data_IF_915425729906
#
_entry.id   IF_915425729906
#
_cell.length_a   1.000
_cell.length_b   1.000
_cell.length_c   1.000
_cell.angle_alpha   90.00
_cell.angle_beta   90.00
_cell.angle_gamma   90.00
#
_symmetry.space_group_name_H-M   'P 1'
#
loop_
_entity.id
_entity.type
_entity.pdbx_description
1 polymer ?
#
# COMPACT_ATOMS: atom_id res chain seq x y z
N UNK A 1 -23.28 -14.62 -7.00
CA UNK A 1 -22.67 -16.33 -6.78
C UNK A 1 -21.89 -16.74 -7.34
N UNK A 2 -20.45 -16.66 -6.61
CA UNK A 2 -19.21 -17.33 -7.59
C UNK A 2 -19.17 -18.65 -8.24
N UNK A 3 -19.41 -18.77 -9.69
CA UNK A 3 -19.08 -20.03 -9.52
C UNK A 3 -17.76 -20.79 -9.17
N UNK A 4 -18.16 -22.11 -9.05
CA UNK A 4 -17.13 -22.91 -8.23
C UNK A 4 -16.41 -23.03 -9.96
N UNK A 5 -14.81 -22.55 -9.52
CA UNK A 5 -14.05 -22.82 -10.29
C UNK A 5 -13.17 -24.26 -10.12
N UNK A 6 -12.99 -24.63 -11.23
CA UNK A 6 -12.37 -26.06 -11.32
C UNK A 6 -11.56 -26.52 -10.41
N UNK A 7 -10.70 -26.92 -9.56
CA UNK A 7 -9.68 -27.06 -9.25
C UNK A 7 -8.71 -26.97 -10.26
N UNK A 8 -8.93 -28.27 -11.17
CA UNK A 8 -7.98 -28.13 -11.98
C UNK A 8 -7.59 -27.18 -13.12
N UNK A 9 -8.51 -26.44 -13.07
CA UNK A 9 -8.14 -24.60 -13.76
C UNK A 9 -7.02 -23.84 -13.18
N UNK A 10 -7.00 -24.08 -10.94
CA UNK A 10 -5.73 -23.58 -10.85
C UNK A 10 -3.96 -23.33 -11.11
N UNK A 11 -3.58 -22.36 -10.76
CA UNK A 11 -2.08 -22.46 -11.46
C UNK A 11 -1.33 -21.86 -10.05
N UNK A 12 -0.42 -22.28 -9.55
CA UNK A 12 0.64 -22.30 -8.87
C UNK A 12 1.35 -20.67 -9.26
N UNK A 13 1.20 -19.63 -8.15
CA UNK A 13 2.23 -18.59 -8.67
C UNK A 13 3.32 -18.52 -7.47
N UNK A 14 4.78 -17.74 -7.70
CA UNK A 14 5.47 -17.80 -6.73
C UNK A 14 5.83 -16.07 -6.52
N UNK A 15 5.60 -15.89 -5.23
CA UNK A 15 5.90 -14.72 -5.05
C UNK A 15 7.16 -14.53 -3.99
N UNK A 16 7.30 -13.12 -3.43
CA UNK A 16 7.97 -12.88 -2.17
C UNK A 16 8.42 -11.32 -1.98
N UNK A 17 8.89 -10.65 -0.80
CA UNK A 17 9.83 -9.77 -0.86
C UNK A 17 11.02 -9.27 -1.99
N UNK A 18 11.51 -8.05 -1.82
CA UNK A 18 12.35 -7.89 -2.87
C UNK A 18 13.72 -8.85 -2.37
N UNK A 19 13.83 -8.47 -0.79
CA UNK A 19 15.17 -8.84 -0.73
C UNK A 19 15.22 -10.61 -0.37
N UNK A 20 14.52 -11.33 -0.71
CA UNK A 20 14.01 -12.66 -0.79
C UNK A 20 14.43 -13.47 0.98
N UNK A 21 14.08 -12.50 1.63
CA UNK A 21 14.00 -12.86 3.14
C UNK A 21 12.54 -13.86 3.35
N UNK A 22 11.46 -13.02 2.94
CA UNK A 22 10.17 -13.89 2.22
C UNK A 22 10.07 -14.62 1.24
N UNK A 23 9.28 -16.02 1.02
CA UNK A 23 8.90 -16.26 -0.41
C UNK A 23 7.31 -17.45 0.22
N UNK A 24 6.35 -16.85 -0.82
CA UNK A 24 5.40 -17.66 -0.77
C UNK A 24 5.30 -18.71 -2.08
N UNK A 25 3.77 -19.21 -2.31
CA UNK A 25 3.45 -19.54 -3.54
C UNK A 25 1.78 -19.25 -3.03
N UNK A 26 1.38 -19.26 -4.32
CA UNK A 26 -0.47 -18.92 -3.99
C UNK A 26 -0.61 -19.98 -5.19
N UNK A 27 -2.18 -20.97 -4.89
CA UNK A 27 -2.55 -21.51 -6.06
C UNK A 27 -3.90 -20.95 -5.90
N UNK A 28 -4.38 -20.42 -7.34
CA UNK A 28 -5.33 -19.73 -7.52
C UNK A 28 -5.69 -19.62 -9.06
N UNK A 29 -7.39 -19.92 -9.53
CA UNK A 29 -7.62 -19.72 -10.83
C UNK A 29 -6.29 -18.80 -11.53
N UNK A 30 -5.97 -18.88 -12.68
CA UNK A 30 -5.78 -18.19 -13.71
C UNK A 30 -5.88 -16.92 -14.04
N UNK A 31 -4.33 -16.10 -13.27
CA UNK A 31 -4.57 -14.42 -13.47
C UNK A 31 -5.02 -14.13 -14.97
N UNK A 32 -5.73 -13.72 -14.98
CA UNK A 32 -6.47 -12.97 -16.21
C UNK A 32 -6.21 -11.41 -16.09
N UNK A 33 -5.91 -10.89 -14.88
CA UNK A 33 -6.14 -9.61 -15.11
C UNK A 33 -5.76 -8.95 -13.83
N UNK A 34 -5.34 -7.92 -12.98
CA UNK A 34 -4.95 -7.28 -11.83
C UNK A 34 -5.90 -5.86 -11.74
N UNK A 35 -6.18 -5.90 -10.61
CA UNK A 35 -6.84 -4.52 -9.53
C UNK A 35 -6.13 -3.42 -9.29
N UNK A 36 -6.45 -2.39 -10.50
CA UNK A 36 -5.55 -1.09 -9.45
C UNK A 36 -6.30 0.23 -9.23
N UNK A 37 -5.99 -0.09 -7.76
CA UNK A 37 -6.91 1.02 -6.43
C UNK A 37 -6.10 2.04 -6.42
N UNK A 38 -7.14 3.44 -7.00
CA UNK A 38 -6.14 4.63 -6.56
C UNK A 38 -6.48 5.04 -5.22
N UNK A 39 -6.43 4.20 -3.85
CA UNK A 39 -6.41 4.47 -2.58
C UNK A 39 -5.35 5.13 -2.44
N UNK A 40 -5.27 6.13 -0.97
CA UNK A 40 -3.89 6.60 -0.48
C UNK A 40 -3.25 5.16 -0.64
N UNK A 41 -3.11 4.44 0.30
CA UNK A 41 -2.42 3.19 0.98
C UNK A 41 -1.86 2.12 -0.18
N UNK A 42 -2.60 2.12 -1.72
CA UNK A 42 -2.59 1.47 -2.41
C UNK A 42 -1.58 2.22 -3.42
N UNK A 43 -2.08 3.48 -3.88
CA UNK A 43 -0.84 4.45 -4.40
C UNK A 43 0.29 4.78 -3.67
N UNK A 44 0.16 4.96 -2.24
CA UNK A 44 1.65 5.02 -1.44
C UNK A 44 2.83 4.03 -1.50
N UNK A 45 2.22 2.92 -1.72
CA UNK A 45 3.04 1.50 -1.40
C UNK A 45 3.02 0.42 -2.78
N UNK A 46 2.66 1.16 -3.60
CA UNK A 46 2.83 0.72 -5.32
C UNK A 46 1.78 -0.39 -5.08
N UNK A 47 0.94 -0.54 -4.64
CA UNK A 47 -0.52 -2.19 -4.62
C UNK A 47 -0.61 -2.42 -6.06
N UNK A 48 -0.20 -3.35 -6.70
CA UNK A 48 -1.11 -3.58 -8.14
C UNK A 48 -1.70 -4.72 -7.78
N UNK A 49 -2.85 -4.66 -8.05
CA UNK A 49 -3.30 -6.09 -7.94
C UNK A 49 -3.62 -6.43 -6.59
N UNK A 50 -4.69 -6.10 -5.67
CA UNK A 50 -5.08 -7.25 -4.16
C UNK A 50 -5.43 -8.42 -5.23
N UNK A 51 -5.39 -9.37 -5.30
CA UNK A 51 -5.55 -10.64 -5.72
C UNK A 51 -6.13 -11.40 -4.73
N UNK A 52 -7.45 -11.19 -4.52
CA UNK A 52 -8.49 -11.52 -3.51
C UNK A 52 -8.56 -12.91 -3.87
N UNK A 53 -8.55 -13.37 -2.86
CA UNK A 53 -9.15 -15.33 -2.46
C UNK A 53 -9.58 -15.49 -1.02
N UNK A 54 -10.56 -16.60 -1.26
CA UNK A 54 -10.56 -16.36 0.36
C UNK A 54 -9.49 -17.62 1.47
N UNK A 55 -9.75 -17.06 2.45
CA UNK A 55 -8.97 -17.81 3.63
C UNK A 55 -8.85 -19.31 3.84
N UNK A 56 -10.23 -19.77 3.61
CA UNK A 56 -11.06 -20.68 3.95
C UNK A 56 -11.37 -21.77 2.97
N UNK A 57 -10.71 -21.62 1.70
CA UNK A 57 -10.69 -22.74 0.45
C UNK A 57 -9.52 -23.35 -0.33
N UNK A 58 -9.62 -23.86 -1.44
CA UNK A 58 -8.26 -25.07 -1.97
C UNK A 58 -7.15 -23.22 -2.50
N UNK A 59 -7.51 -22.63 -2.02
CA UNK A 59 -7.25 -21.62 -2.20
C UNK A 59 -5.56 -21.07 -1.33
N UNK A 60 -4.46 -22.02 -1.58
CA UNK A 60 -3.46 -22.08 -0.56
C UNK A 60 -2.49 -20.89 -0.71
N UNK A 61 -2.15 -20.18 0.31
CA UNK A 61 -1.51 -19.35 0.87
C UNK A 61 -0.27 -20.06 1.33
N UNK A 62 0.83 -20.45 0.44
CA UNK A 62 2.00 -21.35 1.22
C UNK A 62 3.20 -20.25 1.35
N UNK A 63 3.63 -20.34 3.09
CA UNK A 63 4.56 -19.87 3.19
C UNK A 63 6.07 -20.81 3.04
N UNK A 64 6.81 -20.57 1.83
CA UNK A 64 8.27 -21.27 1.40
C UNK A 64 9.19 -21.02 2.32
N UNK A 65 9.82 -19.77 2.85
CA UNK A 65 10.61 -19.33 3.34
C UNK A 65 10.50 -18.07 4.26
N UNK A 66 10.93 -17.95 5.01
CA UNK A 66 10.23 -16.96 6.44
C UNK A 66 9.54 -17.36 7.29
N UNK A 67 9.02 -16.49 8.09
CA UNK A 67 8.06 -16.10 9.03
C UNK A 67 6.85 -15.50 8.64
N UNK A 68 5.83 -15.47 8.95
CA UNK A 68 4.70 -14.72 8.39
C UNK A 68 4.38 -13.71 9.43
N UNK A 69 4.80 -13.76 10.80
CA UNK A 69 5.30 -13.15 11.56
C UNK A 69 5.83 -12.06 12.10
N UNK A 70 7.09 -12.69 11.14
CA UNK A 70 8.28 -11.51 11.54
C UNK A 70 7.95 -10.65 9.99
N UNK A 71 6.72 -10.56 9.15
CA UNK A 71 6.36 -9.51 8.65
C UNK A 71 5.68 -8.47 9.37
N UNK A 72 6.51 -6.77 9.35
CA UNK A 72 5.95 -5.58 9.59
C UNK A 72 3.96 -5.83 8.93
N UNK A 73 3.30 -5.08 10.33
CA UNK A 73 1.82 -5.18 10.33
C UNK A 73 2.11 -3.76 10.21
N UNK A 74 0.60 -3.42 9.24
CA UNK A 74 -0.22 -2.05 8.91
C UNK A 74 -1.19 -1.97 9.09
N UNK A 75 -2.10 -1.05 9.61
CA UNK A 75 -3.65 -0.85 9.83
C UNK A 75 -3.71 0.05 10.10
N UNK A 76 -5.34 1.14 9.56
CA UNK A 76 -5.41 2.21 9.70
C UNK A 76 -7.27 2.15 9.10
N UNK A 77 -7.57 3.44 10.13
CA UNK A 77 -8.81 3.64 9.98
C UNK A 77 -9.76 2.14 10.42
N UNK A 78 -11.39 2.23 10.41
CA UNK A 78 -12.68 1.22 11.07
C UNK A 78 -12.09 0.04 10.33
N UNK A 79 -11.40 -0.27 9.19
CA UNK A 79 -11.15 -1.40 8.10
C UNK A 79 -10.71 -2.11 9.05
N UNK A 80 -10.73 -4.05 9.28
CA UNK A 80 -9.75 -4.69 9.38
C UNK A 80 -8.81 -5.52 8.61
N UNK A 81 -8.21 -4.04 8.03
CA UNK A 81 -7.54 -4.77 6.67
C UNK A 81 -5.88 -4.67 7.71
N UNK A 82 -5.30 -6.17 7.54
CA UNK A 82 -3.56 -6.02 7.87
C UNK A 82 -2.81 -6.29 6.74
N UNK A 83 -2.37 -4.72 6.31
CA UNK A 83 -0.87 -4.79 5.40
C UNK A 83 -0.13 -5.70 6.03
N UNK A 84 0.74 -6.74 5.41
CA UNK A 84 1.95 -7.51 5.67
C UNK A 84 2.66 -7.05 5.02
N UNK A 85 4.39 -6.64 5.28
CA UNK A 85 5.30 -6.30 4.49
C UNK A 85 6.52 -6.35 4.75
N UNK A 86 7.28 -6.67 4.11
CA UNK A 86 8.87 -6.75 5.00
C UNK A 86 9.39 -5.97 5.47
N UNK A 87 10.28 -5.83 6.66
CA UNK A 87 10.48 -4.75 7.51
C UNK A 87 12.22 -4.69 7.33
N UNK A 88 12.49 -5.81 6.21
CA UNK A 88 13.91 -5.24 5.76
C UNK A 88 14.28 -4.33 4.36
N UNK A 89 13.30 -4.58 3.76
CA UNK A 89 13.26 -4.00 2.64
C UNK A 89 11.77 -3.52 2.03
N UNK A 90 10.63 -3.30 2.58
CA UNK A 90 9.13 -2.44 2.93
C UNK A 90 8.40 -2.87 1.85
N UNK A 91 8.58 -4.22 1.14
CA UNK A 91 7.94 -4.79 -0.38
C UNK A 91 6.61 -4.91 0.22
N UNK A 92 5.47 -4.28 -0.30
CA UNK A 92 3.95 -4.89 0.77
C UNK A 92 3.59 -6.04 -0.58
N UNK A 93 3.65 -7.38 0.71
CA UNK A 93 3.25 -8.92 0.51
C UNK A 93 2.10 -8.91 0.03
N UNK A 94 1.43 -8.76 1.30
CA UNK A 94 -0.13 -9.17 0.82
C UNK A 94 -0.91 -8.36 1.89
N UNK A 95 -2.17 -7.85 1.80
CA UNK A 95 -3.41 -7.74 3.47
C UNK A 95 -3.95 -8.87 3.21
N UNK A 96 -4.37 -8.68 4.72
CA UNK A 96 -5.55 -9.72 5.69
C UNK A 96 -6.61 -9.04 5.62
N UNK A 97 -7.67 -9.43 5.35
CA UNK A 97 -9.15 -9.35 5.69
C UNK A 97 -9.50 -10.26 6.45
N UNK A 98 -10.65 -10.42 7.12
CA UNK A 98 -11.34 -11.52 8.10
C UNK A 98 -11.10 -12.54 7.31
N UNK A 99 -12.22 -12.23 6.30
CA UNK A 99 -12.16 -13.47 5.10
C UNK A 99 -11.25 -13.75 4.09
N UNK A 100 -10.33 -13.19 3.72
CA UNK A 100 -9.73 -12.86 2.36
C UNK A 100 -8.17 -12.54 2.66
N UNK A 101 -7.70 -13.01 1.87
CA UNK A 101 -5.72 -12.60 1.55
C UNK A 101 -6.12 -11.93 -0.09
N UNK A 102 -5.74 -10.33 0.15
CA UNK A 102 -5.13 -9.49 -0.87
C UNK A 102 -3.50 -9.83 -1.28
N UNK A 103 -3.29 -10.41 -2.18
CA UNK A 103 -1.93 -10.27 -2.58
C UNK A 103 -1.60 -9.18 -3.60
N UNK A 104 -0.12 -8.71 -3.26
CA UNK A 104 0.44 -7.43 -4.21
C UNK A 104 0.97 -8.03 -5.70
N UNK A 105 0.25 -8.00 -6.70
CA UNK A 105 1.06 -8.89 -7.44
C UNK A 105 2.46 -8.17 -8.26
N UNK A 106 3.21 -7.16 -7.46
CA UNK A 106 4.43 -6.77 -7.80
C UNK A 106 5.29 -7.56 -7.15
N UNK A 107 4.26 -8.38 -5.87
CA UNK A 107 5.51 -9.57 -5.25
C UNK A 107 5.60 -10.77 -6.25
N UNK A 108 4.78 -11.17 -7.03
CA UNK A 108 4.76 -12.22 -8.02
C UNK A 108 6.30 -12.15 -8.52
N UNK A 109 6.70 -13.35 -8.96
CA UNK A 109 8.40 -13.12 -9.60
C UNK A 109 8.10 -14.16 -10.79
N UNK A 110 6.56 -15.15 -10.93
CA UNK A 110 6.77 -15.71 -12.51
C UNK A 110 5.76 -15.46 -13.31
N UNK A 111 5.49 -14.12 -12.82
CA UNK A 111 4.40 -13.58 -14.43
C UNK A 111 5.10 -11.96 -14.55
N UNK A 112 4.91 -11.72 -15.51
CA UNK A 112 4.43 -10.58 -15.78
C UNK A 112 3.30 -9.76 -15.45
N UNK A 113 3.06 -9.14 -14.54
CA UNK A 113 2.12 -8.08 -13.74
C UNK A 113 1.71 -7.18 -14.92
N UNK A 114 2.57 -6.52 -15.38
CA UNK A 114 2.67 -4.82 -16.16
C UNK A 114 1.84 -5.29 -17.26
N UNK A 115 2.34 -6.53 -17.72
CA UNK A 115 1.44 -6.93 -18.78
C UNK A 115 0.06 -7.05 -19.35
N UNK A 116 -0.50 -7.89 -17.64
CA UNK A 116 -1.89 -8.32 -17.43
C UNK A 116 -2.89 -7.18 -17.75
N UNK A 117 -3.93 -7.40 -18.08
CA UNK A 117 -5.11 -6.07 -18.33
C UNK A 117 -5.56 -5.92 -16.86
N UNK A 118 -5.49 -4.11 -16.65
CA UNK A 118 -5.69 -3.60 -15.31
C UNK A 118 -7.16 -3.19 -15.88
N UNK A 119 -7.82 -3.67 -14.75
CA UNK A 119 -9.32 -3.46 -13.91
C UNK A 119 -8.88 -2.04 -13.10
N UNK A 120 -9.51 -1.01 -13.56
CA UNK A 120 -9.13 0.32 -12.24
C UNK A 120 -10.58 0.10 -11.39
N UNK A 121 -10.33 -0.01 -10.14
CA UNK A 121 -11.28 0.55 -8.94
C UNK A 121 -11.09 1.53 -8.50
N UNK A 122 -11.98 2.60 -8.13
CA UNK A 122 -12.39 3.90 -7.13
C UNK A 122 -12.44 3.80 -5.92
N UNK A 123 -11.24 3.69 -5.37
CA UNK A 123 -11.13 3.37 -4.04
C UNK A 123 -11.35 4.71 -3.16
N UNK A 124 -11.40 5.75 -3.69
CA UNK A 124 -11.75 7.20 -3.07
C UNK A 124 -13.13 7.16 -2.62
N UNK A 125 -14.07 5.75 -3.44
CA UNK A 125 -15.55 6.33 -3.49
C UNK A 125 -16.03 5.49 -2.34
N UNK A 126 -15.08 4.81 -1.84
CA UNK A 126 -15.20 3.86 -0.22
C UNK A 126 -15.07 4.23 1.09
N UNK A 127 -14.85 5.73 1.32
CA UNK A 127 -15.10 6.36 2.44
C UNK A 127 -14.57 7.27 2.33
N UNK A 128 -14.28 8.03 3.19
CA UNK A 128 -13.55 9.48 3.93
C UNK A 128 -12.56 9.06 3.29
N UNK A 129 -11.54 9.65 2.66
CA UNK A 129 -9.98 8.92 2.32
C UNK A 129 -9.60 9.36 3.81
N UNK A 130 -7.93 8.63 3.84
CA UNK A 130 -7.15 8.36 5.61
C UNK A 130 -6.37 9.62 5.34
N UNK A 131 -6.81 10.73 6.08
CA UNK A 131 -6.28 12.05 6.30
C UNK A 131 -5.20 11.77 7.88
N UNK A 132 -3.98 11.72 7.23
CA UNK A 132 -2.96 11.75 8.37
C UNK A 132 -3.35 12.69 9.43
N UNK A 133 -3.38 12.57 10.66
CA UNK A 133 -4.16 13.65 11.66
C UNK A 133 -2.30 14.02 11.83
N UNK A 134 -1.99 14.92 11.74
CA UNK A 134 -0.94 16.31 12.87
C UNK A 134 -1.40 17.53 12.78
N UNK A 135 -2.04 18.20 13.93
CA UNK A 135 -1.97 19.25 14.36
C UNK A 135 -3.59 20.04 13.58
N UNK A 136 -3.41 19.94 12.48
CA UNK A 136 -4.63 20.64 11.31
C UNK A 136 -4.76 18.73 10.60
N UNK A 137 -6.22 18.47 10.16
CA UNK A 137 -6.28 17.65 8.99
C UNK A 137 -5.93 18.29 7.51
N UNK A 138 -5.27 17.50 7.21
CA UNK A 138 -4.45 17.69 5.97
C UNK A 138 -5.60 17.20 5.30
N UNK A 139 -6.47 17.72 4.48
CA UNK A 139 -7.81 17.02 3.65
C UNK A 139 -6.83 16.39 2.57
N UNK A 140 -6.65 14.83 2.32
CA UNK A 140 -6.11 14.59 1.00
C UNK A 140 -7.27 14.34 0.25
N UNK A 141 -7.34 15.66 -0.10
CA UNK A 141 -7.75 15.48 -2.16
C UNK A 141 -7.28 14.99 -2.98
N UNK A 142 -8.37 14.46 -3.78
CA UNK A 142 -8.00 13.87 -5.43
C UNK A 142 -6.79 14.72 -6.11
N UNK A 143 -5.49 14.19 -6.59
CA UNK A 143 -4.65 14.99 -7.24
C UNK A 143 -5.43 15.66 -8.47
N UNK A 144 -5.35 16.81 -8.54
CA UNK A 144 -6.18 17.59 -9.59
C UNK A 144 -5.23 18.15 -11.25
N UNK A 145 -3.35 17.21 -10.63
CA UNK A 145 -2.48 17.07 -11.77
C UNK A 145 -1.88 18.77 -12.06
N UNK A 146 -2.39 19.52 -10.95
CA UNK A 146 -1.53 20.87 -10.63
C UNK A 146 -0.77 20.73 -9.38
N UNK A 147 0.56 20.97 -9.71
CA UNK A 147 1.40 21.54 -8.22
C UNK A 147 0.82 22.51 -7.92
N UNK A 148 0.67 23.35 -7.03
CA UNK A 148 0.00 24.61 -6.75
C UNK A 148 1.95 25.38 -7.03
N UNK A 149 2.25 25.69 -8.36
CA UNK A 149 3.83 26.29 -8.56
C UNK A 149 3.59 27.65 -7.42
N UNK A 150 3.87 27.85 -6.49
CA UNK A 150 4.28 28.99 -5.56
C UNK A 150 5.61 29.19 -5.92
N UNK A 151 5.77 30.15 -6.83
CA UNK A 151 6.79 30.67 -7.53
C UNK A 151 7.29 31.71 -6.70
N UNK A 152 7.72 31.56 -5.47
CA UNK A 152 9.37 32.38 -5.03
C UNK A 152 10.41 31.84 -5.20
N UNK A 153 11.47 32.62 -5.85
CA UNK A 153 12.77 32.05 -6.69
C UNK A 153 13.08 31.25 -7.52
N UNK A 154 12.00 30.88 -8.11
CA UNK A 154 12.54 30.11 -9.60
C UNK A 154 12.92 28.53 -8.94
N UNK A 155 12.47 28.26 -7.65
CA UNK A 155 12.28 26.99 -7.34
C UNK A 155 10.96 26.42 -7.04
N UNK A 156 10.38 25.27 -7.39
CA UNK A 156 9.44 24.17 -7.08
C UNK A 156 9.35 23.40 -6.02
N UNK A 157 8.35 23.39 -5.06
CA UNK A 157 8.81 22.24 -3.80
C UNK A 157 7.57 21.36 -4.02
N UNK A 158 8.28 20.27 -4.06
CA UNK A 158 7.46 19.38 -3.35
C UNK A 158 7.34 18.64 -2.27
N UNK A 159 6.48 18.18 -1.73
CA UNK A 159 6.14 17.79 -0.25
C UNK A 159 6.35 16.17 -0.44
N UNK A 160 6.83 15.42 0.39
CA UNK A 160 6.64 13.99 0.70
C UNK A 160 6.62 13.64 2.22
N UNK A 161 5.66 12.72 2.46
CA UNK A 161 5.36 12.32 3.58
C UNK A 161 4.93 10.64 4.07
N UNK A 162 5.75 9.46 5.06
CA UNK A 162 5.12 8.68 4.88
C UNK A 162 3.59 8.70 4.93
N UNK A 163 3.19 7.26 4.88
CA UNK A 163 1.31 7.25 4.96
C UNK A 163 1.02 7.42 6.30
N UNK A 164 1.47 7.32 7.19
CA UNK A 164 1.12 7.77 8.19
C UNK A 164 1.18 8.98 8.99
N UNK A 165 2.13 10.46 7.63
CA UNK A 165 2.42 11.52 7.95
C UNK A 165 3.45 11.75 9.10
N UNK A 166 3.86 10.74 9.75
CA UNK A 166 5.16 11.22 10.84
C UNK A 166 6.10 11.69 10.56
N UNK A 167 6.74 11.20 8.89
CA UNK A 167 7.95 11.81 8.50
C UNK A 167 7.60 12.98 7.07
N UNK A 168 7.60 13.69 7.64
CA UNK A 168 7.65 14.64 6.19
C UNK A 168 9.00 15.04 5.11
N UNK A 169 9.15 15.13 4.30
CA UNK A 169 10.49 15.26 3.26
C UNK A 169 9.51 16.56 2.55
N UNK A 170 10.70 17.50 2.44
CA UNK A 170 10.61 18.44 1.16
C UNK A 170 12.06 18.63 0.40
N UNK A 171 11.44 18.55 -1.09
CA UNK A 171 12.68 18.65 -2.17
C UNK A 171 12.16 19.98 -2.80
N UNK A 172 12.86 20.67 -3.41
CA UNK A 172 13.31 21.85 -4.03
C UNK A 172 13.77 21.08 -5.39
N UNK A 173 13.46 21.58 -6.51
CA UNK A 173 13.75 21.75 -8.24
C UNK A 173 13.78 23.14 -8.77
N UNK A 174 15.10 23.86 -9.17
CA UNK A 174 15.44 24.65 -9.59
C UNK A 174 16.89 24.91 -9.61
N UNK A 175 17.35 26.26 -10.51
CA UNK A 175 18.40 26.98 -10.65
C UNK A 175 18.36 28.65 -9.80
N UNK A 176 19.11 28.48 -8.82
CA UNK A 176 19.47 29.64 -8.27
C UNK A 176 21.26 29.66 -8.15
N UNK A 177 21.79 30.80 -8.91
CA UNK A 177 22.86 31.35 -8.18
C UNK A 177 23.52 30.89 -7.21
N UNK A 178 24.51 29.87 -7.23
CA UNK A 178 24.81 29.46 -6.08
C UNK A 178 24.31 28.44 -4.83
N UNK A 179 23.48 27.77 -5.07
CA UNK A 179 22.06 26.23 -4.10
C UNK A 179 21.89 25.44 -5.12
N UNK A 180 22.85 24.43 -4.65
CA UNK A 180 22.40 23.01 -5.26
C UNK A 180 21.51 22.78 -4.63
N UNK A 181 20.88 21.61 -5.78
CA UNK A 181 19.54 20.61 -5.41
C UNK A 181 19.96 20.01 -4.20
N UNK A 182 19.01 20.28 -3.61
CA UNK A 182 19.10 19.86 -1.70
C UNK A 182 17.36 19.09 -1.56
N UNK A 183 17.96 18.38 -0.28
CA UNK A 183 16.41 18.20 0.16
C UNK A 183 16.68 17.65 1.76
N UNK A 184 15.65 18.18 2.68
CA UNK A 184 15.39 17.98 3.69
C UNK A 184 14.72 16.80 4.22
N UNK A 185 14.83 16.36 5.37
CA UNK A 185 13.91 15.80 6.16
C UNK A 185 13.82 16.35 7.49
N UNK A 186 12.23 16.55 7.51
CA UNK A 186 11.41 17.20 8.41
C UNK A 186 11.33 16.48 9.53
N UNK A 187 11.44 15.67 10.17
CA UNK A 187 11.17 15.11 11.62
C UNK A 187 10.30 15.89 12.27
N UNK A 188 8.92 15.73 12.78
CA UNK A 188 8.30 16.22 13.80
C UNK A 188 8.27 15.36 15.03
N UNK A 189 7.80 15.62 16.12
CA UNK A 189 7.66 15.15 16.87
C UNK A 189 6.40 14.11 17.03
N UNK A 190 6.28 13.10 17.80
CA UNK A 190 5.40 12.33 18.02
C UNK A 190 3.76 12.86 18.10
N UNK A 191 2.51 12.55 17.37
CA UNK A 191 1.47 13.77 17.76
C UNK A 191 1.05 12.54 18.99
N UNK A 192 0.32 13.70 19.67
CA UNK A 192 -0.27 13.21 21.26
C UNK A 192 -1.36 12.50 20.60
N UNK A 193 -1.07 10.79 20.68
CA UNK A 193 -2.24 10.15 19.94
C UNK A 193 -3.30 11.03 21.65
N UNK A 194 -5.03 11.55 20.56
CA UNK A 194 -5.59 11.50 21.61
C UNK A 194 -6.14 9.89 22.48
N UNK A 195 -6.13 9.69 23.81
CA UNK A 195 -6.57 8.42 23.91
C UNK A 195 -7.77 7.84 23.14
N UNK A 196 -7.47 6.27 22.65
CA UNK A 196 -8.60 5.81 22.30
C UNK A 196 -10.10 6.34 23.59
N UNK A 197 -11.35 6.56 22.97
CA UNK A 197 -12.49 6.78 23.75
C UNK A 197 -12.71 5.24 24.41
N UNK A 198 -12.14 5.19 26.10
CA UNK A 198 -12.86 4.29 26.70
C UNK A 198 -14.31 4.37 26.72
N UNK A 199 -14.51 2.90 26.30
CA UNK A 199 -15.62 2.38 26.13
C UNK A 199 -16.55 3.10 27.39
N UNK A 200 -18.29 3.19 27.56
CA UNK A 200 -18.67 3.71 28.84
C UNK A 200 -18.88 2.12 29.05
N UNK A 201 -18.09 1.74 30.54
CA UNK A 201 -18.61 0.87 31.08
C UNK A 201 -20.41 0.83 31.40
N UNK A 202 -21.23 -0.07 31.30
CA UNK A 202 -22.44 -0.50 31.62
C UNK A 202 -22.95 0.05 32.60
#
# INVERSE_FOLDING_TARGET
MSAKVDPADFKTYHGGCHCGAFKFAIRIPELKGVMACNCSICIKNGILGNIWFRDDGPEEFIVEKGDIDALKKYSFERRNAVYRFCGICGTNVFVKDPEEIGINARSLVDIDVEALPWRHYDGWKKGTPYAAEFGERVEWKKPEGKAEEETEEDLVTYYGNCHCGKIRCQGYTGMREGLELGSQILEQPPPHLPNAHRAPSS
#
